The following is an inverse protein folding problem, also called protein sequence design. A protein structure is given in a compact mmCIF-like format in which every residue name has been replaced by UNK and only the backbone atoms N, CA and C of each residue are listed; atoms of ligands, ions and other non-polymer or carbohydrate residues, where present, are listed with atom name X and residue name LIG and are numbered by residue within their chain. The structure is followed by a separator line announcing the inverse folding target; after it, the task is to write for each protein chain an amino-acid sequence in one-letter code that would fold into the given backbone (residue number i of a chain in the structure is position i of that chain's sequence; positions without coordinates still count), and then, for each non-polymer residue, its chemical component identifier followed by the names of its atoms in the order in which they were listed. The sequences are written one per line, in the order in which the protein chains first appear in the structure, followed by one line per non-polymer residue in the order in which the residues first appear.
data_IF_885480208774
#
_entry.id   IF_885480208774
#
_cell.length_a   1.000
_cell.length_b   1.000
_cell.length_c   1.000
_cell.angle_alpha   90.00
_cell.angle_beta   90.00
_cell.angle_gamma   90.00
#
_symmetry.space_group_name_H-M   'P 1'
#
loop_
_entity.id
_entity.type
_entity.pdbx_description
1 polymer ?
#
# COMPACT_ATOMS: atom_id res chain seq x y z
N UNK A 1 16.10 0.91 21.42
CA UNK A 1 14.72 0.39 20.45
C UNK A 1 14.52 1.60 19.52
N UNK A 2 14.35 3.09 19.68
CA UNK A 2 13.57 3.84 19.13
C UNK A 2 14.93 4.37 17.62
N UNK A 3 15.99 4.46 17.86
CA UNK A 3 16.61 4.32 16.32
C UNK A 3 17.28 3.33 15.90
N UNK A 4 16.47 2.11 16.34
CA UNK A 4 16.58 1.26 15.31
C UNK A 4 14.86 0.77 14.48
N UNK A 5 14.49 1.26 15.11
CA UNK A 5 12.81 1.13 14.74
C UNK A 5 12.14 2.45 13.57
N UNK A 6 13.10 3.58 14.08
CA UNK A 6 13.52 4.63 13.75
C UNK A 6 13.91 4.40 12.38
N UNK A 7 15.13 3.59 12.17
CA UNK A 7 15.63 3.56 10.59
C UNK A 7 14.82 2.77 9.96
N UNK A 8 14.03 1.34 10.70
CA UNK A 8 13.68 0.44 9.89
C UNK A 8 12.25 1.12 9.56
N UNK A 9 12.09 1.95 9.87
CA UNK A 9 10.65 2.74 9.55
C UNK A 9 10.58 3.58 8.24
N UNK A 10 11.75 4.10 8.23
CA UNK A 10 12.49 5.27 7.39
C UNK A 10 12.13 4.23 5.88
N UNK A 11 13.73 3.34 6.53
CA UNK A 11 14.00 2.03 5.21
C UNK A 11 13.01 1.25 4.59
N UNK A 12 11.45 1.75 5.19
CA UNK A 12 10.00 0.36 5.24
C UNK A 12 9.73 0.43 3.58
N UNK A 13 10.74 -0.36 2.64
CA UNK A 13 10.31 -0.87 1.46
C UNK A 13 12.11 -0.61 0.41
N UNK A 14 12.75 0.07 1.36
CA UNK A 14 14.25 -0.12 0.39
C UNK A 14 15.31 -0.73 1.34
N UNK A 15 15.48 -1.69 2.34
CA UNK A 15 16.45 -2.45 2.35
C UNK A 15 15.80 -3.81 3.09
N UNK A 16 15.83 -5.02 2.88
CA UNK A 16 16.04 -6.32 3.60
C UNK A 16 14.97 -7.16 4.84
N UNK A 17 14.78 -8.08 3.64
CA UNK A 17 13.48 -8.88 5.06
C UNK A 17 14.05 -8.83 6.64
N UNK A 18 15.13 -8.83 7.11
CA UNK A 18 15.96 -8.41 7.86
C UNK A 18 15.70 -7.15 9.08
N UNK A 19 14.53 -6.35 8.84
CA UNK A 19 14.09 -5.15 9.48
C UNK A 19 12.55 -5.53 10.01
N UNK A 20 12.01 -5.78 8.55
CA UNK A 20 10.53 -6.32 8.75
C UNK A 20 10.15 -7.34 9.44
N UNK A 21 11.10 -8.05 9.15
CA UNK A 21 11.28 -9.39 10.14
C UNK A 21 11.08 -9.46 11.43
N UNK A 22 12.41 -8.67 11.76
CA UNK A 22 12.80 -8.41 13.09
C UNK A 22 12.28 -7.53 13.60
N UNK A 23 11.03 -6.68 13.44
CA UNK A 23 10.11 -5.80 13.89
C UNK A 23 8.90 -6.58 14.41
N UNK A 24 7.89 -8.04 13.37
CA UNK A 24 7.43 -9.21 13.70
C UNK A 24 7.82 -9.85 14.68
N UNK A 25 9.05 -10.26 14.92
CA UNK A 25 9.41 -10.97 15.72
C UNK A 25 9.81 -10.07 16.90
N UNK A 26 10.14 -8.55 16.98
CA UNK A 26 9.77 -8.20 18.45
C UNK A 26 8.82 -7.51 18.75
N UNK A 27 7.54 -7.97 18.12
CA UNK A 27 6.73 -7.76 18.37
C UNK A 27 5.82 -8.98 19.14
N UNK A 28 5.95 -9.66 18.95
CA UNK A 28 5.55 -11.21 19.47
C UNK A 28 6.81 -11.90 20.76
N UNK A 29 7.74 -11.13 21.07
CA UNK A 29 8.73 -11.74 22.03
C UNK A 29 8.13 -11.34 23.16
N UNK A 30 8.23 -12.48 24.28
CA UNK A 30 7.57 -12.75 25.60
C UNK A 30 8.10 -11.27 26.32
N UNK A 31 9.02 -11.09 26.37
CA UNK A 31 9.96 -9.76 26.93
C UNK A 31 9.95 -8.56 26.24
N UNK A 32 9.73 -8.52 24.74
CA UNK A 32 9.98 -7.09 24.31
C UNK A 32 8.60 -6.70 23.34
N UNK A 33 7.77 -7.53 23.62
CA UNK A 33 6.58 -7.25 22.80
C UNK A 33 5.81 -6.09 23.95
N UNK A 34 5.58 -6.00 25.28
CA UNK A 34 5.30 -4.89 25.83
C UNK A 34 5.53 -3.55 25.68
N UNK A 35 7.47 -3.62 25.40
CA UNK A 35 8.02 -2.68 24.98
C UNK A 35 7.47 -2.04 23.79
N UNK A 36 7.60 -2.82 22.68
CA UNK A 36 7.46 -2.42 21.38
C UNK A 36 5.58 -2.42 21.14
N UNK A 37 4.88 -2.50 22.20
CA UNK A 37 3.46 -2.28 21.93
C UNK A 37 3.40 -0.86 22.29
N UNK A 38 3.82 -0.14 23.64
CA UNK A 38 4.24 1.24 23.71
C UNK A 38 4.80 1.94 23.06
N UNK A 39 5.88 1.45 22.49
CA UNK A 39 6.53 2.44 21.60
C UNK A 39 5.75 2.71 20.08
N UNK A 40 4.83 1.62 19.81
CA UNK A 40 4.21 1.49 18.73
C UNK A 40 3.16 2.85 18.84
N UNK A 41 2.69 2.65 19.83
CA UNK A 41 1.47 3.64 20.51
C UNK A 41 1.67 5.02 21.04
N UNK A 42 3.19 5.06 21.02
CA UNK A 42 4.13 5.97 21.15
C UNK A 42 4.01 6.90 19.49
N UNK A 43 4.39 6.18 18.44
CA UNK A 43 4.74 6.79 17.38
C UNK A 43 3.09 6.94 16.77
N UNK A 44 1.97 5.96 16.85
CA UNK A 44 0.85 6.43 16.68
C UNK A 44 0.17 7.71 16.98
N UNK A 45 0.68 8.21 18.11
CA UNK A 45 0.14 9.80 18.38
C UNK A 45 0.72 10.47 17.74
N UNK A 46 2.27 10.54 17.39
CA UNK A 46 3.04 11.85 16.70
C UNK A 46 2.25 11.82 15.16
N UNK A 47 1.54 13.09 15.29
CA UNK A 47 0.95 13.19 14.22
C UNK A 47 1.93 13.81 13.11
N UNK A 48 1.05 13.53 12.01
CA UNK A 48 2.19 13.48 10.73
C UNK A 48 3.37 12.40 10.70
N UNK A 49 3.94 12.07 10.98
CA UNK A 49 4.78 10.73 10.99
C UNK A 49 4.69 9.79 10.07
N UNK A 50 5.55 9.62 9.35
CA UNK A 50 5.36 9.47 7.69
C UNK A 50 4.95 7.80 7.75
N UNK A 51 5.58 6.68 8.92
CA UNK A 51 6.02 5.80 9.31
C UNK A 51 5.14 5.02 10.67
N UNK A 52 4.17 5.83 10.76
CA UNK A 52 3.74 5.71 12.23
C UNK A 52 2.70 3.98 12.55
N UNK A 53 2.40 3.69 11.17
CA UNK A 53 2.02 3.07 10.86
C UNK A 53 2.78 1.31 10.46
N UNK A 54 4.05 1.44 10.78
CA UNK A 54 5.03 0.58 10.68
C UNK A 54 4.91 -0.32 11.68
N UNK A 55 5.22 -0.32 13.08
CA UNK A 55 5.10 -0.93 14.30
C UNK A 55 3.23 -1.53 14.21
N UNK A 56 2.33 -0.85 13.95
CA UNK A 56 0.88 -1.16 13.79
C UNK A 56 1.01 -2.50 12.84
N UNK A 57 1.49 -2.44 11.58
CA UNK A 57 1.66 -4.14 10.80
C UNK A 57 2.65 -4.88 11.38
N UNK A 58 3.24 -4.68 12.32
CA UNK A 58 3.84 -5.40 12.89
C UNK A 58 3.42 -6.31 13.96
N UNK A 59 2.44 -5.41 14.72
CA UNK A 59 1.61 -5.48 15.45
C UNK A 59 0.47 -6.94 14.96
N UNK A 60 0.11 -6.70 14.19
CA UNK A 60 -0.61 -7.38 13.09
C UNK A 60 -0.41 -9.84 13.52
N UNK A 61 0.53 -9.40 13.83
CA UNK A 61 1.19 -11.01 14.31
C UNK A 61 0.25 -11.71 15.31
N UNK A 62 -0.12 -12.84 15.09
CA UNK A 62 -0.64 -13.39 16.19
C UNK A 62 0.16 -13.49 17.32
N UNK A 63 -0.42 -13.68 18.52
CA UNK A 63 0.29 -13.33 20.17
C UNK A 63 0.84 -12.03 19.97
N UNK A 64 0.83 -10.96 19.22
CA UNK A 64 1.40 -9.67 19.17
C UNK A 64 0.79 -9.05 20.72
N UNK A 65 0.79 -8.45 21.24
CA UNK A 65 0.12 -7.69 22.55
C UNK A 65 -0.50 -6.55 22.25
N UNK A 66 -1.69 -6.62 22.09
CA UNK A 66 -2.59 -5.22 21.41
C UNK A 66 -3.63 -4.71 22.64
N UNK A 67 -4.05 -3.47 23.01
CA UNK A 67 -4.46 -3.31 23.99
C UNK A 67 -6.35 -2.97 23.21
N UNK A 68 -6.86 -3.67 23.01
CA UNK A 68 -7.96 -4.02 22.74
C UNK A 68 -8.68 -2.82 22.85
N UNK A 69 -9.26 -2.72 23.84
CA UNK A 69 -10.00 -1.16 24.01
C UNK A 69 -9.86 0.19 23.55
N UNK A 70 -8.90 0.38 23.43
CA UNK A 70 -7.57 1.27 22.60
C UNK A 70 -7.65 1.00 21.45
N UNK A 71 -7.48 0.02 20.92
CA UNK A 71 -7.61 -0.28 18.60
C UNK A 71 -9.09 0.10 18.62
N UNK A 72 -10.19 -0.47 19.14
CA UNK A 72 -11.95 0.24 19.40
C UNK A 72 -12.33 1.64 19.55
N UNK A 73 -11.78 2.17 20.35
CA UNK A 73 -11.44 3.60 20.86
C UNK A 73 -10.60 4.17 19.30
N UNK A 74 -9.99 4.12 18.62
CA UNK A 74 -9.20 4.52 17.77
C UNK A 74 -9.78 3.95 16.53
N UNK A 75 -11.00 3.42 16.30
CA UNK A 75 -11.66 3.00 15.27
C UNK A 75 -12.68 3.75 15.05
N UNK A 76 -13.19 4.13 16.45
CA UNK A 76 -14.25 5.10 16.67
C UNK A 76 -14.30 6.77 16.34
N UNK A 77 -13.13 6.88 16.62
CA UNK A 77 -12.82 8.76 16.83
C UNK A 77 -11.08 8.19 16.45
N UNK A 78 -10.47 8.15 15.48
CA UNK A 78 -9.07 7.96 15.54
C UNK A 78 -8.31 9.82 15.67
N UNK A 79 -7.63 9.20 16.41
CA UNK A 79 -6.65 10.51 16.97
C UNK A 79 -5.87 11.05 15.47
N UNK A 80 -5.55 9.93 14.67
CA UNK A 80 -4.65 10.13 13.51
C UNK A 80 -5.88 9.46 12.20
N UNK A 81 -6.39 9.95 11.63
CA UNK A 81 -7.20 9.47 10.31
C UNK A 81 -6.02 8.65 9.16
N UNK A 82 -4.57 8.78 9.40
CA UNK A 82 -3.80 7.98 8.62
C UNK A 82 -4.01 7.03 8.87
N UNK A 83 -3.87 6.29 10.29
CA UNK A 83 -3.85 5.13 11.23
C UNK A 83 -4.94 4.52 10.77
N UNK A 84 -6.12 4.80 10.38
CA UNK A 84 -7.14 4.35 10.70
C UNK A 84 -7.52 2.90 9.54
N UNK A 85 -6.51 3.12 8.27
CA UNK A 85 -6.16 2.05 7.58
C UNK A 85 -5.88 0.37 8.10
N UNK A 86 -4.48 1.21 8.71
CA UNK A 86 -4.03 0.25 9.74
C UNK A 86 -4.23 -0.30 10.83
N UNK A 87 -4.79 0.53 11.92
CA UNK A 87 -5.79 0.22 12.79
C UNK A 87 -6.94 -0.96 12.83
N UNK A 88 -7.69 -0.58 11.17
CA UNK A 88 -8.70 -1.50 10.77
C UNK A 88 -8.39 -2.63 10.60
N UNK A 89 -6.57 -2.68 9.79
CA UNK A 89 -6.44 -4.57 9.72
C UNK A 89 -5.86 -5.05 10.90
N UNK A 90 -5.67 -4.18 11.85
CA UNK A 90 -5.28 -4.42 12.84
C UNK A 90 -5.86 -5.30 13.79
N UNK A 91 -7.26 -4.50 13.96
CA UNK A 91 -8.42 -4.93 14.30
C UNK A 91 -9.18 -6.51 13.33
N UNK A 92 -8.97 -6.16 12.23
CA UNK A 92 -9.29 -7.91 11.23
C UNK A 92 -8.05 -9.11 11.96
N UNK A 93 -7.09 -8.64 12.21
CA UNK A 93 -5.79 -9.73 12.64
C UNK A 93 -6.05 -10.31 13.67
N UNK A 94 -6.25 -9.36 14.75
CA UNK A 94 -6.91 -9.70 16.43
C UNK A 94 -8.04 -10.46 16.43
N UNK A 95 -8.74 -10.12 15.60
CA UNK A 95 -10.42 -10.88 15.82
C UNK A 95 -10.15 -12.01 15.01
N UNK A 96 -9.14 -12.79 14.15
CA UNK A 96 -8.99 -14.20 13.92
C UNK A 96 -8.19 -14.61 14.52
N UNK A 97 -7.29 -13.43 15.69
CA UNK A 97 -6.62 -14.27 16.36
C UNK A 97 -7.15 -14.97 17.48
N UNK A 98 -7.19 -16.19 18.01
CA UNK A 98 -7.95 -16.97 18.88
C UNK A 98 -7.54 -16.76 20.30
N UNK A 99 -5.99 -16.44 20.30
CA UNK A 99 -5.88 -15.66 21.62
C UNK A 99 -6.07 -14.49 22.14
N UNK A 100 -6.73 -13.70 21.00
CA UNK A 100 -6.95 -12.25 21.19
C UNK A 100 -8.69 -12.43 21.81
N UNK A 101 -8.85 -11.84 23.50
CA UNK A 101 -9.85 -11.70 24.25
C UNK A 101 -10.91 -10.39 24.22
N UNK A 102 -11.32 -11.30 22.86
CA UNK A 102 -12.62 -10.23 22.20
C UNK A 102 -13.97 -10.08 22.78
N UNK A 103 -14.65 -9.28 24.15
CA UNK A 103 -15.62 -8.97 24.53
C UNK A 103 -16.93 -9.21 23.25
N UNK A 104 -18.01 -9.68 23.27
CA UNK A 104 -19.44 -9.24 22.68
C UNK A 104 -19.29 -8.10 22.55
N UNK A 105 -18.91 -7.07 23.51
CA UNK A 105 -19.30 -5.39 23.49
C UNK A 105 -17.76 -5.16 22.59
N UNK A 106 -17.30 -5.22 22.59
CA UNK A 106 -16.00 -4.93 21.71
C UNK A 106 -16.20 -5.16 20.23
N UNK A 107 -16.72 -6.70 20.35
CA UNK A 107 -16.93 -6.65 18.84
C UNK A 107 -18.08 -5.81 17.89
N UNK A 108 -19.02 -5.85 19.00
CA UNK A 108 -20.09 -4.68 17.88
C UNK A 108 -19.99 -3.45 17.99
N UNK A 109 -18.66 -2.91 18.91
CA UNK A 109 -18.39 -1.12 18.84
C UNK A 109 -17.28 -1.33 17.35
N UNK A 110 -16.45 -2.39 17.96
CA UNK A 110 -15.69 -2.58 16.23
C UNK A 110 -16.31 -2.55 15.05
N UNK A 111 -17.97 -3.43 14.87
CA UNK A 111 -18.35 -3.71 13.11
C UNK A 111 -19.52 -2.23 13.49
N UNK A 112 -19.56 -1.60 14.04
CA UNK A 112 -20.22 -0.16 13.94
C UNK A 112 -19.61 0.77 13.57
N UNK A 113 -18.16 0.96 14.09
CA UNK A 113 -16.80 1.97 13.73
C UNK A 113 -16.62 1.43 12.10
N UNK A 114 -16.63 0.20 11.40
CA UNK A 114 -16.09 -0.49 10.80
C UNK A 114 -17.82 -0.10 9.52
N UNK A 115 -18.78 -0.02 10.05
CA UNK A 115 -19.89 0.45 9.43
C UNK A 115 -19.72 1.75 8.76
N UNK A 116 -19.50 2.07 9.62
CA UNK A 116 -19.25 4.06 9.40
C UNK A 116 -18.36 4.13 8.89
N UNK A 117 -17.11 3.99 8.70
CA UNK A 117 -16.18 4.35 7.75
C UNK A 117 -16.52 3.52 6.12
N UNK A 118 -17.12 2.51 6.22
CA UNK A 118 -17.85 2.03 5.35
C UNK A 118 -18.43 2.63 4.18
N UNK A 119 -19.71 2.97 4.84
CA UNK A 119 -20.62 4.13 4.36
C UNK A 119 -19.96 5.47 4.53
N UNK A 120 -19.53 6.17 4.81
CA UNK A 120 -19.11 7.64 4.69
C UNK A 120 -18.43 7.65 3.38
N UNK A 121 -19.23 8.84 2.95
CA UNK A 121 -18.66 9.08 1.78
C UNK A 121 -17.32 9.73 1.83
N UNK A 122 -16.87 10.49 2.24
CA UNK A 122 -15.85 10.83 2.51
C UNK A 122 -14.20 10.06 2.19
N UNK A 123 -15.05 8.75 2.68
CA UNK A 123 -13.76 7.63 3.19
C UNK A 123 -13.12 7.26 2.28
N UNK A 124 -11.75 7.45 2.28
CA UNK A 124 -10.78 6.92 0.97
C UNK A 124 -11.14 5.68 0.84
N UNK A 125 -10.80 4.69 -0.66
CA UNK A 125 -11.63 3.11 -0.86
C UNK A 125 -10.51 2.42 -0.34
N UNK A 126 -9.05 2.69 0.52
CA UNK A 126 -8.19 1.60 1.39
C UNK A 126 -9.30 1.28 2.69
N UNK A 127 -9.59 2.80 3.26
CA UNK A 127 -10.19 2.69 4.45
C UNK A 127 -11.67 1.51 4.33
N UNK A 128 -12.45 1.95 3.44
CA UNK A 128 -13.57 1.20 2.85
C UNK A 128 -13.00 -0.18 3.18
N UNK A 129 -12.03 -0.49 2.27
CA UNK A 129 -11.72 -1.80 1.58
C UNK A 129 -11.12 -2.52 3.44
N UNK A 130 -10.60 -2.32 4.35
CA UNK A 130 -10.14 -2.46 5.27
C UNK A 130 -10.94 -2.79 6.28
N UNK A 131 -12.38 -1.64 6.24
CA UNK A 131 -13.37 -1.66 7.07
C UNK A 131 -14.49 -3.13 6.58
N UNK A 132 -14.55 -2.91 5.19
CA UNK A 132 -15.37 -4.45 4.87
C UNK A 132 -14.50 -5.92 5.23
N UNK A 133 -13.37 -5.67 5.18
CA UNK A 133 -12.59 -7.16 5.60
C UNK A 133 -13.06 -6.96 7.08
N UNK A 134 -13.34 -6.52 7.77
CA UNK A 134 -13.26 -6.80 9.41
C UNK A 134 -14.73 -7.18 9.41
N UNK A 135 -15.72 -6.76 9.10
CA UNK A 135 -17.29 -6.95 8.45
C UNK A 135 -17.36 -8.19 7.99
N UNK A 136 -16.43 -8.48 7.61
CA UNK A 136 -16.59 -10.12 6.83
C UNK A 136 -16.03 -11.01 8.05
N UNK A 137 -14.95 -10.53 8.72
CA UNK A 137 -14.49 -11.23 9.87
C UNK A 137 -15.54 -11.45 10.97
N UNK A 138 -16.21 -10.74 10.98
CA UNK A 138 -17.38 -10.93 12.26
C UNK A 138 -18.72 -11.31 11.39
N UNK A 139 -18.78 -11.88 10.32
CA UNK A 139 -19.78 -12.36 9.68
C UNK A 139 -20.79 -12.08 9.33
N UNK A 140 -20.54 -10.48 8.37
CA UNK A 140 -21.70 -9.20 8.24
C UNK A 140 -20.80 -9.07 6.73
N UNK A 141 -20.82 -9.98 6.22
CA UNK A 141 -20.15 -10.26 4.71
C UNK A 141 -20.82 -10.28 3.76
N UNK A 142 -22.25 -10.76 4.25
CA UNK A 142 -23.14 -10.44 3.17
C UNK A 142 -24.42 -9.48 2.75
N UNK A 143 -24.13 -8.13 3.88
CA UNK A 143 -24.75 -7.42 3.60
C UNK A 143 -24.45 -6.47 2.26
N UNK A 144 -24.93 -5.84 1.31
CA UNK A 144 -24.95 -5.36 0.08
C UNK A 144 -23.68 -4.14 0.09
N UNK A 145 -23.95 -3.63 1.16
CA UNK A 145 -22.62 -3.09 1.10
C UNK A 145 -21.16 -3.08 1.35
N UNK A 146 -21.24 -4.34 1.81
CA UNK A 146 -19.74 -4.87 1.89
C UNK A 146 -20.01 -5.94 0.92
N UNK A 147 -20.56 -6.25 0.06
CA UNK A 147 -20.84 -7.16 -0.66
C UNK A 147 -20.05 -6.33 -2.29
N UNK A 148 -20.31 -5.12 -2.19
CA UNK A 148 -20.06 -3.77 -3.20
C UNK A 148 -18.72 -3.58 -2.93
N UNK A 149 -18.14 -3.65 -1.45
CA UNK A 149 -16.88 -3.14 -1.33
C UNK A 149 -15.75 -4.39 -1.60
N UNK A 150 -15.80 -4.82 -3.02
CA UNK A 150 -14.62 -5.63 -2.78
C UNK A 150 -13.68 -5.29 -3.54
N UNK A 151 -12.33 -5.99 -3.84
CA UNK A 151 -11.32 -5.80 -4.26
C UNK A 151 -11.30 -5.38 -5.87
N UNK A 152 -11.54 -4.03 -6.17
CA UNK A 152 -12.37 -3.33 -7.31
C UNK A 152 -13.47 -4.64 -7.71
N UNK A 153 -14.28 -3.59 -7.82
CA UNK A 153 -15.44 -3.87 -8.96
C UNK A 153 -15.16 -4.39 -10.39
N UNK A 154 -13.60 -3.60 -10.78
CA UNK A 154 -13.30 -4.54 -11.92
C UNK A 154 -12.28 -5.77 -11.74
N UNK A 155 -11.47 -5.80 -11.00
CA UNK A 155 -10.42 -7.31 -10.93
C UNK A 155 -11.40 -8.16 -10.23
N UNK A 156 -12.42 -7.77 -9.43
CA UNK A 156 -13.34 -8.94 -8.81
C UNK A 156 -14.02 -9.93 -10.54
N UNK A 157 -14.25 -8.53 -11.55
CA UNK A 157 -15.56 -9.08 -12.39
C UNK A 157 -14.36 -9.87 -13.25
N UNK A 158 -13.03 -9.40 -13.31
CA UNK A 158 -11.62 -10.66 -13.72
C UNK A 158 -11.33 -11.28 -13.29
N UNK A 159 -12.02 -11.70 -12.00
CA UNK A 159 -11.62 -13.17 -11.37
C UNK A 159 -13.05 -13.89 -10.85
N UNK A 160 -14.35 -13.22 -10.40
CA UNK A 160 -15.62 -13.96 -10.04
C UNK A 160 -15.84 -14.93 -11.36
N UNK A 161 -15.59 -16.42 -11.09
CA UNK A 161 -15.77 -17.08 -11.76
C UNK A 161 -15.14 -17.52 -13.02
N UNK A 162 -13.80 -16.91 -12.97
CA UNK A 162 -12.43 -16.87 -14.02
C UNK A 162 -11.43 -17.67 -13.47
N UNK A 163 -11.79 -19.21 -13.68
CA UNK A 163 -11.18 -20.49 -13.57
C UNK A 163 -9.57 -20.23 -13.44
N UNK A 164 -8.40 -20.65 -12.39
CA UNK A 164 -7.21 -20.35 -12.42
C UNK A 164 -6.77 -20.79 -14.09
N UNK A 165 -7.29 -21.61 -14.56
CA UNK A 165 -6.80 -21.85 -15.99
C UNK A 165 -6.56 -20.38 -17.17
N UNK A 166 -7.97 -19.72 -16.89
CA UNK A 166 -8.34 -18.68 -17.67
C UNK A 166 -7.15 -17.13 -17.01
N UNK A 167 -6.71 -17.32 -15.57
CA UNK A 167 -5.95 -15.80 -15.09
C UNK A 167 -4.82 -16.28 -15.71
N UNK A 168 -4.37 -18.00 -16.01
CA UNK A 168 -2.85 -18.24 -16.29
C UNK A 168 -3.21 -17.73 -17.78
N UNK A 169 -3.70 -17.77 -18.60
CA UNK A 169 -4.30 -17.16 -20.35
C UNK A 169 -3.83 -15.77 -20.24
N UNK A 170 -4.90 -14.99 -19.06
CA UNK A 170 -4.69 -13.98 -18.73
C UNK A 170 -3.55 -12.60 -19.10
N UNK A 171 -2.35 -13.52 -18.09
CA UNK A 171 -0.99 -13.31 -18.38
C UNK A 171 0.29 -13.91 -18.66
N UNK A 172 -0.08 -14.84 -19.59
CA UNK A 172 1.25 -15.52 -19.73
C UNK A 172 1.44 -15.22 -20.83
N UNK A 173 0.79 -14.24 -21.71
CA UNK A 173 1.67 -13.58 -22.57
C UNK A 173 2.77 -12.34 -22.14
N UNK A 174 2.32 -11.29 -20.87
CA UNK A 174 3.47 -10.84 -19.93
C UNK A 174 4.45 -11.74 -19.41
N UNK A 175 4.47 -12.97 -18.63
CA UNK A 175 4.64 -13.90 -18.34
C UNK A 175 6.08 -14.41 -19.27
N UNK A 176 5.74 -14.51 -20.81
CA UNK A 176 6.44 -15.02 -21.76
C UNK A 176 7.71 -13.79 -21.74
N UNK A 177 6.94 -12.30 -22.11
CA UNK A 177 7.53 -11.16 -22.57
C UNK A 177 8.85 -11.11 -21.31
N UNK A 178 8.26 -11.11 -19.95
CA UNK A 178 9.54 -11.32 -18.96
C UNK A 178 10.36 -12.10 -19.20
N UNK A 179 10.19 -13.33 -19.57
CA UNK A 179 10.89 -14.23 -20.03
C UNK A 179 12.39 -14.08 -20.92
N UNK A 180 11.33 -13.39 -22.15
CA UNK A 180 12.29 -13.07 -22.56
C UNK A 180 13.28 -11.74 -22.94
N UNK A 181 12.75 -10.86 -22.31
CA UNK A 181 13.63 -10.18 -21.69
C UNK A 181 14.76 -9.98 -20.39
N UNK A 182 14.24 -10.93 -19.86
CA UNK A 182 15.74 -11.66 -18.93
C UNK A 182 16.32 -12.09 -19.78
N UNK A 183 15.75 -12.96 -20.78
CA UNK A 183 17.21 -13.59 -21.68
C UNK A 183 18.09 -12.72 -21.76
N UNK A 184 17.16 -11.73 -22.88
CA UNK A 184 18.19 -10.73 -23.18
C UNK A 184 19.17 -9.92 -22.48
N UNK A 185 18.88 -9.56 -21.39
CA UNK A 185 19.93 -9.02 -20.42
C UNK A 185 21.02 -10.41 -19.60
N UNK A 186 20.26 -11.43 -19.53
CA UNK A 186 21.67 -12.58 -19.21
C UNK A 186 22.30 -12.71 -20.12
N UNK A 187 21.84 -12.59 -21.61
CA UNK A 187 23.10 -13.49 -22.89
C UNK A 187 22.22 -14.56 -22.54
N UNK A 188 21.21 -15.30 -22.66
CA UNK A 188 21.00 -17.07 -22.17
C UNK A 188 19.49 -17.19 -22.79
N UNK A 189 19.14 -18.41 -23.46
CA UNK A 189 17.94 -18.69 -23.67
C UNK A 189 17.53 -19.20 -22.67
N UNK A 190 16.27 -18.88 -22.32
CA UNK A 190 15.36 -19.32 -21.23
C UNK A 190 13.93 -19.68 -22.29
N UNK A 191 13.36 -20.84 -21.34
CA UNK A 191 12.40 -21.67 -22.00
C UNK A 191 11.07 -20.35 -21.51
N UNK A 192 10.48 -20.27 -22.58
CA UNK A 192 9.14 -18.83 -22.14
C UNK A 192 8.39 -19.69 -20.96
N UNK A 193 7.89 -20.90 -21.21
CA UNK A 193 6.49 -21.19 -20.56
C UNK A 193 7.88 -21.75 -18.99
N UNK A 194 7.58 -20.68 -18.04
CA UNK A 194 7.66 -20.79 -16.80
C UNK A 194 5.79 -20.55 -15.75
N UNK A 195 5.66 -21.89 -15.61
CA UNK A 195 4.61 -21.78 -14.97
C UNK A 195 4.38 -21.25 -13.71
N UNK A 196 5.47 -21.39 -12.75
CA UNK A 196 5.51 -20.96 -11.21
C UNK A 196 5.57 -19.46 -11.52
N UNK A 197 6.19 -18.68 -12.80
CA UNK A 197 6.02 -16.95 -13.32
C UNK A 197 4.43 -16.79 -13.44
N UNK A 198 4.42 -18.03 -14.53
CA UNK A 198 2.72 -17.47 -14.61
C UNK A 198 1.61 -17.42 -13.58
N UNK A 199 1.85 -18.17 -12.24
CA UNK A 199 1.10 -18.28 -11.50
C UNK A 199 1.21 -17.33 -10.04
N UNK A 200 2.20 -17.08 -9.74
CA UNK A 200 3.04 -15.52 -9.10
C UNK A 200 2.00 -14.47 -10.08
N UNK A 201 2.34 -14.51 -11.12
CA UNK A 201 2.05 -13.37 -11.92
C UNK A 201 0.55 -12.98 -12.10
N UNK A 202 -0.48 -14.00 -12.05
CA UNK A 202 -1.92 -14.39 -11.86
C UNK A 202 -2.49 -13.95 -10.67
N UNK A 203 -1.83 -14.38 -9.60
CA UNK A 203 -1.70 -13.71 -8.15
C UNK A 203 -1.58 -12.57 -7.74
N UNK A 204 -0.44 -12.06 -8.56
CA UNK A 204 -0.15 -10.81 -7.77
C UNK A 204 -1.29 -9.61 -8.63
N UNK A 205 -1.47 -10.05 -9.96
CA UNK A 205 -2.44 -8.94 -11.10
C UNK A 205 -3.92 -9.36 -10.81
N UNK A 206 -4.42 -10.68 -10.50
CA UNK A 206 -6.04 -10.83 -10.80
C UNK A 206 -6.06 -11.59 -9.44
N UNK A 207 -5.46 -11.62 -8.33
CA UNK A 207 -5.84 -12.73 -7.41
C UNK A 207 -6.64 -12.13 -6.67
N UNK A 208 -7.12 -13.15 -6.02
CA UNK A 208 -9.07 -12.76 -5.62
C UNK A 208 -8.78 -12.45 -4.06
N UNK A 209 -7.80 -12.24 -3.69
CA UNK A 209 -7.63 -11.80 -1.73
C UNK A 209 -6.34 -10.99 -1.98
N UNK A 210 -5.97 -9.76 -0.47
CA UNK A 210 -4.65 -9.01 -0.64
C UNK A 210 -4.02 -9.94 -0.14
N UNK A 211 -3.67 -10.89 0.74
CA UNK A 211 -3.09 -12.07 1.20
C UNK A 211 -2.34 -12.88 -0.24
N UNK A 212 -2.95 -13.08 -0.86
CA UNK A 212 -2.59 -13.73 -1.98
C UNK A 212 -1.50 -12.79 -2.84
N UNK A 213 -1.81 -11.87 -2.91
CA UNK A 213 -1.39 -10.59 -4.14
C UNK A 213 -0.14 -10.20 -3.54
N UNK A 214 -0.31 -10.11 -1.86
CA UNK A 214 1.27 -9.68 -1.33
C UNK A 214 2.22 -10.55 -1.41
N UNK A 215 1.80 -11.76 -0.86
CA UNK A 215 2.40 -13.56 -0.98
C UNK A 215 3.00 -13.10 -2.27
N UNK A 216 2.35 -13.67 -3.02
CA UNK A 216 2.97 -13.42 -4.82
C UNK A 216 4.12 -12.20 -5.14
N UNK A 217 3.90 -11.09 -4.86
CA UNK A 217 4.33 -9.87 -4.69
C UNK A 217 5.80 -9.82 -4.42
N UNK A 218 5.62 -10.50 -3.22
CA UNK A 218 6.92 -10.73 -2.23
C UNK A 218 7.46 -11.71 -3.15
N UNK A 219 7.47 -13.46 -3.18
CA UNK A 219 8.04 -14.07 -4.09
C UNK A 219 8.87 -13.01 -5.73
N UNK A 220 8.02 -12.44 -6.13
CA UNK A 220 8.36 -11.41 -7.53
C UNK A 220 9.22 -11.08 -7.03
N UNK A 221 9.14 -10.18 -6.32
CA UNK A 221 10.62 -9.45 -5.41
C UNK A 221 11.87 -9.74 -5.08
N UNK A 222 11.75 -10.49 -4.44
CA UNK A 222 12.80 -11.77 -4.55
C UNK A 222 13.38 -12.46 -5.37
N UNK A 223 12.62 -12.70 -6.72
CA UNK A 223 13.42 -13.59 -7.56
C UNK A 223 14.60 -12.73 -8.92
N UNK A 224 14.34 -13.63 -9.57
CA UNK A 224 15.71 -12.96 -10.70
C UNK A 224 14.48 -12.67 -11.93
N UNK A 225 13.34 -12.47 -11.42
CA UNK A 225 12.37 -11.48 -12.77
C UNK A 225 12.42 -10.23 -12.24
N UNK A 226 12.64 -9.88 -11.59
CA UNK A 226 12.57 -8.61 -10.70
C UNK A 226 12.92 -7.32 -11.73
N UNK A 227 13.59 -7.07 -12.53
CA UNK A 227 14.09 -5.85 -13.25
C UNK A 227 13.27 -6.23 -14.77
N UNK A 228 13.44 -7.70 -14.90
CA UNK A 228 12.26 -8.00 -16.46
C UNK A 228 10.89 -7.42 -16.24
N UNK A 229 10.41 -7.98 -14.85
CA UNK A 229 8.81 -7.81 -14.42
C UNK A 229 8.74 -5.80 -14.62
N UNK A 230 9.43 -5.34 -13.87
CA UNK A 230 8.90 -3.87 -13.78
C UNK A 230 9.39 -3.73 -15.02
N UNK A 231 10.27 -4.00 -15.96
CA UNK A 231 10.69 -3.48 -17.12
C UNK A 231 8.94 -3.54 -17.92
N UNK A 232 8.54 -5.25 -17.99
CA UNK A 232 7.49 -5.33 -18.70
C UNK A 232 5.87 -4.68 -17.85
N UNK A 233 5.76 -4.29 -16.71
CA UNK A 233 4.91 -3.45 -15.73
C UNK A 233 5.05 -1.94 -16.46
N UNK A 234 6.26 -1.44 -16.86
CA UNK A 234 5.99 -0.03 -17.71
C UNK A 234 5.66 -0.52 -18.69
N UNK A 235 6.00 -1.37 -19.75
CA UNK A 235 5.43 -1.26 -21.18
C UNK A 235 3.84 -1.78 -21.04
N UNK A 236 3.16 -2.06 -20.58
CA UNK A 236 2.26 -2.54 -19.88
C UNK A 236 1.12 -1.34 -19.66
N UNK A 237 1.54 -0.60 -18.52
CA UNK A 237 1.29 0.85 -18.18
C UNK A 237 1.43 2.08 -19.29
N UNK A 238 2.23 1.63 -20.21
CA UNK A 238 2.47 2.52 -21.26
C UNK A 238 1.64 2.50 -22.40
N UNK A 239 1.43 1.06 -22.85
CA UNK A 239 0.48 0.50 -23.69
C UNK A 239 -0.71 1.23 -23.76
N UNK A 240 -1.43 1.58 -22.35
CA UNK A 240 -2.72 1.92 -21.68
C UNK A 240 -3.27 3.45 -22.59
N UNK A 241 -4.15 3.45 -23.42
CA UNK A 241 -4.28 4.89 -23.89
C UNK A 241 -5.76 5.10 -23.72
N UNK A 242 -6.48 6.34 -23.71
CA UNK A 242 -8.02 6.33 -24.20
C UNK A 242 -8.83 5.81 -22.99
N UNK A 243 -10.26 5.36 -23.64
CA UNK A 243 -10.80 4.63 -22.99
C UNK A 243 -11.00 3.30 -22.51
N UNK A 244 -9.44 2.53 -22.91
CA UNK A 244 -9.22 1.55 -21.98
C UNK A 244 -8.08 1.29 -20.65
N UNK A 245 -7.69 3.15 -21.09
CA UNK A 245 -6.73 2.86 -19.33
C UNK A 245 -7.14 2.55 -18.34
N UNK A 246 -7.97 3.11 -17.67
CA UNK A 246 -8.90 2.65 -16.97
C UNK A 246 -9.69 1.03 -16.64
N UNK A 247 -9.72 0.95 -17.79
CA UNK A 247 -10.22 -0.87 -17.81
C UNK A 247 -8.97 -1.97 -17.91
N UNK A 248 -9.92 -3.22 -17.26
CA UNK A 248 -9.03 -3.80 -16.26
C UNK A 248 -7.72 -3.78 -15.54
N UNK A 249 -6.65 -4.45 -15.43
CA UNK A 249 -5.60 -4.76 -14.32
C UNK A 249 -5.09 -3.80 -14.57
N UNK A 250 -4.84 -2.25 -14.67
CA UNK A 250 -3.50 -0.87 -14.30
C UNK A 250 -3.69 -0.66 -13.53
N UNK A 251 -4.31 -1.11 -11.90
CA UNK A 251 -4.07 -0.36 -11.30
C UNK A 251 -3.58 -1.43 -10.59
N UNK A 252 -3.68 -2.52 -11.16
CA UNK A 252 -2.82 -3.86 -10.16
C UNK A 252 -1.51 -3.82 -11.14
N UNK A 253 -1.14 -3.10 -12.32
CA UNK A 253 0.40 -2.94 -12.41
C UNK A 253 1.05 -1.93 -12.34
N UNK A 254 0.34 -1.49 -11.66
CA UNK A 254 0.84 0.17 -10.94
C UNK A 254 1.37 -0.34 -9.91
N UNK A 255 0.62 -0.63 -9.07
CA UNK A 255 0.99 -1.46 -7.81
C UNK A 255 2.04 -1.72 -7.90
N UNK A 256 2.24 -3.33 -8.86
CA UNK A 256 3.31 -3.70 -8.59
C UNK A 256 4.40 -3.05 -9.21
N UNK A 257 4.27 -2.56 -10.40
CA UNK A 257 5.67 -1.43 -10.59
C UNK A 257 6.12 -0.39 -9.37
N UNK A 258 5.42 0.16 -8.49
CA UNK A 258 6.00 0.52 -7.79
C UNK A 258 6.63 -0.32 -6.39
N UNK A 259 6.14 -1.54 -6.12
CA UNK A 259 6.71 -2.74 -5.61
C UNK A 259 8.29 -3.38 -6.00
N UNK A 260 8.20 -3.68 -7.06
CA UNK A 260 9.23 -3.95 -8.40
C UNK A 260 10.73 -3.32 -8.47
N UNK A 261 10.02 -1.73 -8.77
CA UNK A 261 10.71 -0.79 -9.71
C UNK A 261 11.86 -0.31 -8.92
N UNK A 262 12.75 0.60 -9.51
CA UNK A 262 14.11 0.90 -8.46
C UNK A 262 14.36 1.82 -9.71
N UNK A 263 13.82 2.25 -10.75
CA UNK A 263 14.62 3.19 -11.35
C UNK A 263 13.68 4.84 -11.82
N UNK A 264 14.39 5.98 -11.80
CA UNK A 264 13.71 6.86 -12.28
C UNK A 264 12.73 7.13 -13.63
N UNK A 265 12.70 5.97 -14.62
CA UNK A 265 11.93 5.57 -15.73
C UNK A 265 10.62 5.06 -15.08
N UNK A 266 10.69 3.91 -13.95
CA UNK A 266 9.51 3.74 -12.90
C UNK A 266 9.17 4.37 -12.63
N UNK A 267 9.51 5.18 -11.87
CA UNK A 267 9.12 6.45 -11.20
C UNK A 267 8.21 7.42 -12.08
N UNK A 268 8.55 7.96 -13.38
CA UNK A 268 8.59 8.64 -14.26
C UNK A 268 6.92 8.32 -14.79
N UNK A 269 6.98 6.82 -14.94
CA UNK A 269 5.86 6.02 -15.77
C UNK A 269 4.77 6.36 -15.02
N UNK A 270 4.99 5.78 -13.41
CA UNK A 270 3.64 6.18 -12.46
C UNK A 270 3.31 7.52 -12.16
N UNK A 271 4.26 7.89 -12.22
CA UNK A 271 3.88 9.56 -12.46
C UNK A 271 3.10 10.14 -13.29
N UNK A 272 3.18 10.05 -14.51
CA UNK A 272 2.51 9.72 -16.21
C UNK A 272 1.07 9.25 -15.88
N UNK A 273 0.64 8.22 -14.75
CA UNK A 273 -0.71 7.72 -14.96
C UNK A 273 -1.07 8.31 -13.72
N UNK A 274 -0.61 9.17 -13.25
CA UNK A 274 -1.00 10.14 -11.75
C UNK A 274 -1.57 11.42 -12.59
N UNK A 275 -0.81 11.54 -13.56
CA UNK A 275 -0.52 13.09 -14.19
C UNK A 275 -1.63 12.85 -15.34
N UNK A 276 -1.88 12.22 -15.83
CA UNK A 276 -3.59 11.63 -16.48
C UNK A 276 -5.01 11.97 -16.25
N UNK A 277 -5.36 12.85 -17.04
CA UNK A 277 -6.84 13.36 -17.42
C UNK A 277 -8.12 11.50 -17.36
N UNK A 278 -8.61 12.14 -16.66
CA UNK A 278 -9.98 10.95 -16.87
C UNK A 278 -9.45 9.80 -15.72
N UNK A 279 -8.07 10.06 -15.46
CA UNK A 279 -7.74 8.34 -14.25
C UNK A 279 -8.49 8.34 -13.43
N UNK A 280 -9.13 7.18 -13.11
CA UNK A 280 -10.22 6.93 -12.09
C UNK A 280 -9.26 7.56 -10.47
N UNK A 281 -10.09 7.81 -9.50
CA UNK A 281 -9.64 7.76 -8.02
C UNK A 281 -9.06 6.54 -7.39
N UNK A 282 -9.23 5.78 -7.94
CA UNK A 282 -8.76 4.05 -7.28
C UNK A 282 -7.55 3.90 -8.18
N UNK A 283 -7.22 4.37 -9.26
CA UNK A 283 -5.73 3.81 -9.80
C UNK A 283 -5.15 5.48 -9.39
N UNK A 284 -5.62 6.31 -9.68
CA UNK A 284 -4.82 7.47 -8.97
C UNK A 284 -4.51 7.80 -7.62
N UNK A 285 -5.31 6.73 -6.69
CA UNK A 285 -4.65 6.89 -5.34
C UNK A 285 -3.53 5.75 -5.26
N UNK A 286 -3.86 4.32 -6.21
CA UNK A 286 -2.59 3.44 -6.12
C UNK A 286 -1.42 3.96 -6.90
N UNK A 287 -1.62 5.18 -8.00
CA UNK A 287 -0.23 5.25 -8.45
C UNK A 287 0.31 6.58 -7.48
N UNK A 288 -0.30 7.10 -7.05
CA UNK A 288 -0.15 8.23 -5.61
C UNK A 288 1.06 7.22 -4.18
N UNK A 289 0.67 6.13 -4.34
CA UNK A 289 1.05 5.04 -3.12
C UNK A 289 2.47 4.16 -3.53
N UNK A 290 1.93 3.85 -4.75
CA UNK A 290 3.12 3.04 -5.72
C UNK A 290 4.38 4.21 -6.14
N UNK A 291 4.07 5.43 -6.08
CA UNK A 291 5.14 6.18 -5.99
C UNK A 291 6.18 6.85 -4.79
N UNK A 292 5.09 6.87 -3.43
CA UNK A 292 5.65 6.79 -2.18
C UNK A 292 6.16 5.65 -2.12
N UNK A 293 5.99 4.14 -2.03
CA UNK A 293 6.92 2.87 -1.98
C UNK A 293 8.23 3.11 -2.96
N UNK A 294 8.49 3.42 -4.82
CA UNK A 294 9.77 3.38 -5.19
C UNK A 294 10.27 4.88 -4.92
N UNK A 295 9.78 5.75 -4.19
CA UNK A 295 10.68 6.83 -3.51
C UNK A 295 11.78 6.71 -2.59
N UNK A 296 11.86 6.09 -2.17
CA UNK A 296 13.42 6.04 -1.37
C UNK A 296 14.42 5.09 -2.28
N UNK A 297 14.35 4.69 -3.41
CA UNK A 297 15.16 4.25 -4.53
C UNK A 297 15.21 5.03 -5.56
N UNK A 298 13.72 5.82 -6.29
CA UNK A 298 14.20 6.32 -7.47
C UNK A 298 13.04 7.78 -7.19
N UNK A 299 12.80 8.84 -7.37
CA UNK A 299 12.19 9.80 -8.00
C UNK A 299 11.85 9.84 -9.70
N UNK A 300 10.61 10.27 -9.48
CA UNK A 300 10.51 11.35 -11.26
C UNK A 300 10.76 12.28 -11.22
N UNK A 301 11.20 12.40 -12.74
CA UNK A 301 12.45 13.89 -13.01
C UNK A 301 10.87 15.24 -12.74
N UNK A 302 9.96 14.67 -12.80
CA UNK A 302 8.85 15.96 -12.92
C UNK A 302 8.15 15.98 -11.97
N UNK A 303 8.68 15.77 -10.82
CA UNK A 303 7.66 16.01 -9.44
C UNK A 303 8.08 17.30 -9.08
N UNK A 304 7.01 18.38 -9.71
CA UNK A 304 7.28 19.56 -9.54
C UNK A 304 5.88 20.24 -8.48
N UNK A 305 5.97 20.86 -8.05
CA UNK A 305 5.10 21.64 -6.97
C UNK A 305 3.76 22.49 -7.55
N UNK A 306 2.72 22.45 -7.17
CA UNK A 306 1.98 21.41 -7.29
C UNK A 306 1.36 20.33 -8.39
N UNK A 307 1.43 19.25 -8.44
CA UNK A 307 1.14 18.29 -9.62
C UNK A 307 -0.47 18.77 -9.79
N UNK A 308 -0.58 19.02 -11.06
CA UNK A 308 -2.30 19.18 -11.34
C UNK A 308 -3.48 18.86 -10.98
N UNK A 309 -2.82 17.22 -10.31
CA UNK A 309 -3.52 16.15 -10.23
C UNK A 309 -4.49 16.34 -8.89
N UNK A 310 -3.96 17.10 -7.95
CA UNK A 310 -4.18 17.36 -6.39
C UNK A 310 -5.81 18.26 -6.53
N UNK A 311 -5.23 19.76 -7.43
CA UNK A 311 -6.35 20.34 -8.14
C UNK A 311 -8.16 20.01 -8.57
N UNK A 312 -7.52 18.72 -8.91
CA UNK A 312 -8.89 18.34 -9.86
C UNK A 312 -10.05 17.78 -9.34
N UNK A 313 -11.13 18.22 -9.75
CA UNK A 313 -12.86 17.97 -9.16
C UNK A 313 -12.79 16.84 -8.69
N UNK A 314 -12.66 15.85 -9.64
CA UNK A 314 -12.73 14.44 -9.52
C UNK A 314 -12.23 13.57 -8.85
N UNK A 315 -10.77 14.15 -7.52
CA UNK A 315 -10.20 13.77 -6.71
C UNK A 315 -10.63 14.17 -5.27
N UNK A 316 -11.32 15.19 -5.62
CA UNK A 316 -11.47 16.18 -4.53
C UNK A 316 -11.56 15.49 -2.90
N UNK A 317 -12.55 14.02 -2.94
CA UNK A 317 -12.40 13.14 -1.79
C UNK A 317 -11.31 12.38 -1.64
N UNK A 318 -10.79 12.36 -2.56
CA UNK A 318 -9.25 11.88 -1.90
C UNK A 318 -7.86 12.68 -1.90
N UNK A 319 -8.28 14.08 -2.08
CA UNK A 319 -7.07 14.79 -1.89
C UNK A 319 -6.59 14.86 -1.01
N UNK A 320 -6.52 14.68 0.48
CA UNK A 320 -5.72 14.78 1.58
C UNK A 320 -4.70 13.46 1.44
N UNK A 321 -5.21 12.43 0.84
CA UNK A 321 -4.11 10.93 0.72
C UNK A 321 -3.59 11.53 -0.03
N UNK A 322 -4.05 11.97 -1.56
CA UNK A 322 -3.06 11.97 -2.78
C UNK A 322 -2.02 13.19 -2.05
N UNK A 323 -1.97 14.56 -1.40
CA UNK A 323 -1.23 15.39 -0.90
C UNK A 323 -0.49 14.46 0.15
N UNK A 324 -0.70 13.73 0.51
CA UNK A 324 0.12 13.45 1.59
C UNK A 324 0.94 12.19 1.24
N UNK A 325 0.35 11.30 -0.12
CA UNK A 325 1.72 10.29 -0.48
C UNK A 325 2.51 11.20 -1.34
N UNK A 326 1.83 12.26 -2.02
CA UNK A 326 3.39 13.56 -2.38
C UNK A 326 4.21 13.51 -1.59
N UNK A 327 3.67 14.23 -0.24
CA UNK A 327 4.62 15.03 1.06
C UNK A 327 5.94 13.45 1.16
N UNK A 328 5.27 12.64 1.48
CA UNK A 328 5.68 11.66 1.65
C UNK A 328 6.73 10.45 0.24
N UNK A 329 6.48 11.32 -0.50
CA UNK A 329 7.40 10.91 -1.73
C UNK A 329 8.53 11.61 -1.68
N UNK A 330 8.54 12.86 -1.80
CA UNK A 330 9.41 13.77 -1.33
C UNK A 330 10.22 13.74 -0.78
N UNK A 331 9.37 13.52 0.75
CA UNK A 331 10.58 13.21 2.06
C UNK A 331 10.88 12.19 1.79
N UNK A 332 10.97 11.11 1.21
CA UNK A 332 11.63 9.68 1.11
C UNK A 332 12.87 10.27 0.45
N UNK A 333 12.35 10.66 -0.72
CA UNK A 333 13.55 11.08 -2.31
C UNK A 333 14.44 11.60 -1.45
N UNK A 334 14.37 12.61 -0.60
CA UNK A 334 15.31 13.88 0.20
C UNK A 334 14.79 14.76 -0.96
N UNK A 335 13.67 15.25 -1.40
CA UNK A 335 13.66 16.21 -1.87
C UNK A 335 12.67 17.39 -1.51
N UNK A 336 13.86 18.29 -0.27
CA UNK A 336 13.40 19.29 0.99
C UNK A 336 13.45 20.27 -0.06
N UNK A 337 13.49 20.53 -1.22
CA UNK A 337 13.06 21.93 -1.41
C UNK A 337 11.90 21.94 -1.90
N UNK A 338 11.66 20.72 -3.23
CA UNK A 338 10.32 20.52 -3.60
C UNK A 338 9.26 19.98 -2.11
N UNK A 339 9.60 20.02 -1.07
CA UNK A 339 8.74 19.91 0.14
C UNK A 339 8.64 21.00 0.52
N UNK A 340 9.24 21.76 0.43
CA UNK A 340 9.24 23.78 1.05
C UNK A 340 8.57 23.81 0.25
N UNK A 341 8.28 23.85 -1.18
CA UNK A 341 7.84 24.68 -2.50
C UNK A 341 6.37 23.91 -2.53
N UNK A 342 5.67 23.07 -1.35
CA UNK A 342 4.32 22.78 -1.26
C UNK A 342 4.23 23.59 -0.83
N UNK A 343 2.56 24.15 -0.89
CA UNK A 343 1.85 24.97 -0.53
C UNK A 343 0.10 24.49 -0.69
N UNK A 344 -0.52 25.11 0.30
CA UNK A 344 -1.92 25.31 0.11
C UNK A 344 -2.44 23.58 0.81
N UNK A 345 -1.80 22.46 1.38
CA UNK A 345 -1.50 21.20 2.22
C UNK A 345 -2.94 21.15 2.85
N UNK A 346 -3.60 19.93 3.03
CA UNK A 346 -4.56 19.65 4.34
C UNK A 346 -3.56 19.45 5.56
N UNK A 347 -4.26 19.45 6.39
CA UNK A 347 -3.79 19.51 7.82
C UNK A 347 -2.81 18.48 8.46
N UNK A 348 -3.32 17.39 7.28
CA UNK A 348 -2.36 16.17 7.77
C UNK A 348 -1.07 15.82 6.65
N UNK A 349 -1.35 16.72 5.53
CA UNK A 349 0.07 16.21 4.93
C UNK A 349 0.67 17.57 4.96
N UNK A 350 0.12 18.40 5.98
CA UNK A 350 1.11 19.75 6.37
C UNK A 350 1.53 18.89 7.21
N UNK A 351 1.28 18.56 8.15
CA UNK A 351 1.82 17.71 9.69
C UNK A 351 2.84 17.21 9.28
N UNK A 352 2.84 16.24 7.90
CA UNK A 352 3.87 15.17 7.30
C UNK A 352 4.79 15.71 7.06
N UNK A 353 4.63 17.02 6.32
CA UNK A 353 5.63 17.88 5.64
C UNK A 353 6.60 18.03 6.50
N UNK A 354 6.13 19.33 8.03
CA UNK A 354 6.62 19.90 9.16
C UNK A 354 7.27 19.06 9.66
N UNK A 355 7.27 17.56 9.94
CA UNK A 355 7.81 16.32 10.29
C UNK A 355 9.00 15.85 9.74
N UNK A 356 9.24 15.81 8.49
CA UNK A 356 10.03 15.50 7.29
C UNK A 356 11.18 17.20 7.79
N UNK A 357 10.53 18.46 7.74
CA UNK A 357 11.30 19.85 7.36
C UNK A 357 12.36 19.24 8.87
N UNK A 358 11.74 18.98 9.49
CA UNK A 358 12.11 19.65 11.53
C UNK A 358 13.01 18.36 11.79
N UNK A 359 12.71 16.99 11.21
CA UNK A 359 13.85 15.99 11.86
C UNK A 359 14.96 15.70 10.77
N UNK A 360 14.65 16.47 9.32
CA UNK A 360 15.57 15.21 8.53
C UNK A 360 16.15 16.71 7.47
N UNK A 361 15.26 17.45 7.03
CA UNK A 361 15.17 18.64 6.40
C UNK A 361 16.44 19.94 6.87
N UNK A 362 17.19 19.71 7.77
CA UNK A 362 18.07 20.36 8.47
C UNK A 362 19.08 20.17 8.79
N UNK A 363 19.10 18.69 8.64
CA UNK A 363 20.54 17.87 8.35
C UNK A 363 21.41 17.39 6.86
N UNK A 364 22.75 18.47 7.23
CA UNK A 364 23.03 18.24 5.67
C UNK A 364 23.46 16.83 5.30
N UNK A 365 23.31 16.86 4.00
CA UNK A 365 23.54 15.58 3.51
C UNK A 365 25.18 14.83 3.70
N UNK A 366 24.89 13.91 4.02
CA UNK A 366 26.16 13.42 4.53
C UNK A 366 27.26 12.80 3.35
#
# INVERSE_FOLDING_TARGET
MSRVVDQACDRKGDIGQASDAALACLAIHPVAGRAFAEYALQLATEVGHPKSFVPLIAQQQAKAPVHLGRLVTELESPSNRWLLRENLNLAAAKLSDPQAQWTARLRRRTAHAAMSWLTEEASEHEIKRAAAHVLRILGLGSSPSVSRIRLADEVRGLSQGIDRPVMHTLVQRNAAAVISHLSAIRSVELNIEDPILIDLLASAIIGGNDQERRESTHWLYHSAYRPALAHQATVVIRSRTGIDRDRGALHSWVRLLGKLGSSTDDADTISAVLQTPGTSTATAETAAWALCDLASSALPRSLGPPPPIVARQQHKAIRPTLQRALVSTLGRGGDWDGLRALTHLSADAEAERRWWLTRRGSTPAP
#
